data_IF_930611786248
#
_entry.id   IF_930611786248
#
_cell.length_a   1.000
_cell.length_b   1.000
_cell.length_c   1.000
_cell.angle_alpha   90.00
_cell.angle_beta   90.00
_cell.angle_gamma   90.00
#
_symmetry.space_group_name_H-M   'P 1'
#
loop_
_entity.id
_entity.type
_entity.pdbx_description
1 polymer ?
#
# COMPACT_ATOMS: atom_id res chain seq x y z
N UNK A 1 8.39 5.39 -5.82
CA UNK A 1 9.62 5.06 -4.65
C UNK A 1 8.71 6.19 -3.58
N UNK A 2 8.32 7.55 -4.52
CA UNK A 2 7.80 8.85 -3.66
C UNK A 2 6.40 7.90 -2.17
N UNK A 3 6.00 7.24 -2.38
CA UNK A 3 4.48 6.54 -1.46
C UNK A 3 5.16 6.05 -0.71
N UNK A 4 6.16 5.83 -0.54
CA UNK A 4 7.09 4.74 0.72
C UNK A 4 7.60 5.39 1.15
N UNK A 5 8.55 6.61 0.52
CA UNK A 5 9.22 7.30 0.92
C UNK A 5 8.26 8.05 1.93
N UNK A 6 6.89 8.78 1.92
CA UNK A 6 6.23 9.65 2.42
C UNK A 6 5.59 8.70 3.69
N UNK A 7 5.31 7.20 3.58
CA UNK A 7 4.95 6.30 4.39
C UNK A 7 6.27 6.26 5.73
N UNK A 8 7.51 6.17 5.61
CA UNK A 8 8.64 6.15 6.39
C UNK A 8 8.52 7.56 7.27
N UNK A 9 8.31 8.80 6.38
CA UNK A 9 8.85 9.88 7.13
C UNK A 9 8.00 10.29 8.50
N UNK A 10 7.17 10.09 9.08
CA UNK A 10 6.57 10.25 10.64
C UNK A 10 7.19 9.22 11.48
N UNK A 11 7.40 7.87 11.31
CA UNK A 11 7.98 6.64 12.08
C UNK A 11 9.57 6.33 11.69
N UNK A 12 9.81 6.11 10.13
CA UNK A 12 10.42 5.03 10.32
C UNK A 12 10.55 3.77 9.65
N UNK A 13 8.73 3.82 9.84
CA UNK A 13 8.45 2.07 9.35
C UNK A 13 8.81 1.94 7.75
N UNK A 14 9.56 0.55 7.74
CA UNK A 14 9.77 0.02 6.77
C UNK A 14 8.89 -1.03 6.38
N UNK A 15 8.49 -0.66 4.53
CA UNK A 15 7.82 -1.70 3.54
C UNK A 15 8.84 -2.09 2.80
N UNK A 16 8.28 -3.63 2.49
CA UNK A 16 8.53 -4.43 1.40
C UNK A 16 7.72 -3.44 0.18
N UNK A 17 8.27 -3.56 -1.12
CA UNK A 17 7.71 -3.24 -2.14
C UNK A 17 7.88 -4.16 -3.38
N UNK A 18 6.73 -4.58 -3.74
CA UNK A 18 7.21 -5.46 -5.44
C UNK A 18 5.95 -6.02 -5.71
N UNK A 19 5.96 -7.29 -6.75
CA UNK A 19 4.43 -7.90 -6.89
C UNK A 19 4.29 -9.01 -5.86
N UNK A 20 3.35 -9.32 -5.58
CA UNK A 20 2.78 -9.92 -4.72
C UNK A 20 3.30 -11.16 -4.62
N UNK A 21 3.55 -11.97 -5.80
CA UNK A 21 3.82 -13.45 -6.18
C UNK A 21 5.49 -13.56 -5.74
N UNK A 22 6.19 -12.41 -6.38
CA UNK A 22 7.61 -11.84 -5.15
C UNK A 22 7.66 -11.39 -4.11
N UNK A 23 6.84 -11.15 -3.59
CA UNK A 23 6.94 -10.45 -1.76
C UNK A 23 6.26 -11.09 -1.17
N UNK A 24 5.10 -11.76 -1.31
CA UNK A 24 4.28 -12.54 -0.43
C UNK A 24 4.57 -13.83 -0.68
N UNK A 25 3.87 -14.13 -1.88
CA UNK A 25 3.50 -15.75 -2.78
C UNK A 25 2.67 -15.50 -3.68
N UNK A 26 2.73 -16.78 -4.44
CA UNK A 26 1.88 -16.59 -5.47
C UNK A 26 0.49 -17.22 -4.89
N UNK A 27 -0.39 -16.13 -5.60
CA UNK A 27 -2.03 -16.16 -5.08
C UNK A 27 -2.66 -16.12 -6.21
N UNK A 28 -3.71 -16.78 -6.62
CA UNK A 28 -4.86 -16.23 -7.78
C UNK A 28 -6.06 -15.59 -7.06
N UNK A 29 -6.56 -15.14 -7.73
CA UNK A 29 -8.23 -14.41 -7.33
C UNK A 29 -8.32 -13.39 -6.49
N UNK A 30 -6.98 -12.81 -6.45
CA UNK A 30 -6.66 -11.51 -5.42
C UNK A 30 -7.85 -10.40 -5.84
N UNK A 31 -8.22 -9.32 -5.29
CA UNK A 31 -9.23 -8.01 -5.48
C UNK A 31 -8.36 -7.17 -6.90
N UNK A 32 -6.74 -6.76 -6.27
CA UNK A 32 -6.23 -5.68 -6.91
C UNK A 32 -5.95 -6.76 -8.50
N UNK A 33 -5.61 -7.87 -8.74
CA UNK A 33 -5.75 -8.61 -9.88
C UNK A 33 -6.65 -8.45 -10.80
N UNK A 34 -8.14 -8.74 -9.75
CA UNK A 34 -9.13 -9.12 -10.51
C UNK A 34 -9.72 -7.67 -11.04
N UNK A 35 -9.31 -6.76 -10.38
CA UNK A 35 -9.44 -5.37 -10.90
C UNK A 35 -8.82 -4.61 -11.81
N UNK A 36 -7.46 -4.90 -12.37
CA UNK A 36 -6.47 -4.74 -13.18
C UNK A 36 -6.62 -5.42 -14.24
N UNK A 37 -7.25 -6.64 -14.57
CA UNK A 37 -7.48 -7.76 -15.30
C UNK A 37 -9.09 -7.53 -15.86
N UNK A 38 -9.93 -7.09 -15.14
CA UNK A 38 -11.39 -6.76 -15.65
C UNK A 38 -11.60 -5.46 -15.96
N UNK A 39 -10.99 -4.26 -15.38
CA UNK A 39 -10.85 -3.27 -15.68
C UNK A 39 -9.93 -2.17 -16.84
N UNK A 40 -8.73 -3.07 -16.74
CA UNK A 40 -7.32 -2.29 -17.14
C UNK A 40 -6.88 -1.16 -16.15
N UNK A 41 -7.13 -0.86 -14.59
CA UNK A 41 -7.01 -0.30 -14.35
C UNK A 41 -5.70 -0.25 -13.69
N UNK A 42 -4.28 0.57 -14.24
CA UNK A 42 -3.05 0.77 -14.05
C UNK A 42 -2.82 0.92 -12.06
N UNK A 43 -3.51 1.82 -11.41
CA UNK A 43 -3.13 1.79 -10.35
C UNK A 43 -3.63 1.26 -9.56
N UNK A 44 -3.32 -0.33 -9.17
CA UNK A 44 -4.13 -1.18 -8.13
C UNK A 44 -2.92 -2.08 -7.26
N UNK A 45 -3.49 -1.65 -5.74
CA UNK A 45 -2.43 -1.89 -4.76
C UNK A 45 -2.71 -2.67 -3.95
N UNK A 46 -2.00 -2.98 -2.93
CA UNK A 46 -2.70 -4.00 -1.41
C UNK A 46 -1.45 -3.64 -0.69
N UNK A 47 -2.26 -3.00 0.52
CA UNK A 47 -1.40 -2.81 1.95
C UNK A 47 -1.97 -3.78 3.08
N UNK A 48 -0.40 -4.44 3.11
CA UNK A 48 -0.88 -5.10 4.48
C UNK A 48 0.48 -4.36 5.45
N UNK A 49 -0.98 -3.92 6.06
CA UNK A 49 0.06 -2.93 7.26
C UNK A 49 0.82 -3.34 8.29
N UNK A 50 0.81 -2.44 9.45
CA UNK A 50 1.99 -3.03 10.52
C UNK A 50 1.06 -4.08 11.70
N UNK A 51 1.69 -5.12 12.04
CA UNK A 51 3.25 -5.31 12.15
C UNK A 51 4.11 -6.25 11.52
N UNK A 52 5.65 -6.58 11.58
CA UNK A 52 6.19 -7.68 11.19
C UNK A 52 6.08 -8.94 11.73
N UNK A 53 4.72 -9.01 12.74
CA UNK A 53 4.50 -10.39 13.04
C UNK A 53 4.83 -10.81 14.62
N UNK A 54 4.81 -9.07 15.30
CA UNK A 54 5.20 -9.65 16.96
C UNK A 54 3.78 -9.76 17.63
N UNK A 55 3.10 -8.78 16.95
CA UNK A 55 1.58 -8.38 17.79
C UNK A 55 0.37 -9.39 16.19
N UNK A 56 1.24 -8.78 14.96
CA UNK A 56 0.41 -9.37 13.79
C UNK A 56 -1.18 -8.71 14.07
N UNK A 57 -2.23 -9.48 13.74
CA UNK A 57 -3.26 -9.10 13.72
C UNK A 57 -4.17 -8.67 15.28
N UNK A 58 -3.21 -8.89 16.23
CA UNK A 58 -3.59 -8.22 18.02
C UNK A 58 -3.21 -7.39 18.21
N UNK A 59 -2.51 -6.09 16.93
CA UNK A 59 -1.53 -5.21 17.30
C UNK A 59 -2.25 -4.11 17.92
N UNK A 60 -1.83 -3.35 19.23
CA UNK A 60 -1.91 -2.68 20.36
C UNK A 60 -2.89 -1.47 20.00
N UNK A 61 -3.74 -0.63 20.33
CA UNK A 61 -5.28 0.48 19.97
C UNK A 61 -4.05 1.56 19.90
N UNK A 62 -3.30 1.82 20.67
CA UNK A 62 -2.11 2.85 20.65
C UNK A 62 -1.32 2.63 19.35
N UNK A 63 -1.54 1.84 17.97
CA UNK A 63 -0.69 1.79 16.86
C UNK A 63 -1.74 2.03 16.04
N UNK A 64 -3.15 2.53 15.94
CA UNK A 64 -4.29 2.48 15.24
C UNK A 64 -3.56 4.04 14.72
N UNK A 65 -3.73 5.01 15.28
CA UNK A 65 -3.68 6.68 14.95
C UNK A 65 -1.77 6.36 14.04
N UNK A 66 -1.33 6.02 14.70
CA UNK A 66 0.62 6.21 14.09
C UNK A 66 0.17 5.24 12.52
N UNK A 67 -0.53 4.15 12.58
CA UNK A 67 -0.59 3.48 11.48
C UNK A 67 -1.36 4.04 9.99
N UNK A 68 -2.46 4.54 10.77
CA UNK A 68 -3.28 5.19 9.73
C UNK A 68 -2.63 6.53 9.26
N UNK A 69 -1.91 7.17 10.13
CA UNK A 69 -1.25 8.55 9.70
C UNK A 69 -0.13 8.47 8.44
N UNK A 70 0.43 7.29 9.10
CA UNK A 70 1.73 6.88 7.67
C UNK A 70 0.87 6.60 6.60
N UNK A 71 -0.10 5.69 6.48
CA UNK A 71 -0.65 5.07 5.33
C UNK A 71 -1.29 6.13 5.06
N UNK A 72 -1.84 7.18 5.44
CA UNK A 72 -2.75 8.50 4.84
C UNK A 72 -1.45 8.92 3.95
N UNK A 73 -0.41 9.13 4.19
CA UNK A 73 0.84 10.17 4.07
C UNK A 73 1.44 9.04 2.37
N UNK A 74 1.08 7.77 2.82
CA UNK A 74 1.62 6.95 1.17
C UNK A 74 0.47 7.19 0.28
N UNK A 75 -0.49 7.06 0.51
CA UNK A 75 -1.97 7.67 -0.10
C UNK A 75 -2.22 8.70 -0.91
N UNK A 76 -1.99 9.89 0.03
CA UNK A 76 -1.61 11.25 -0.23
C UNK A 76 -0.51 11.64 -1.44
N UNK A 77 0.67 10.88 -1.29
CA UNK A 77 1.96 10.98 -2.44
C UNK A 77 1.16 9.81 -3.91
N UNK A 78 0.86 8.68 -3.55
CA UNK A 78 -0.05 7.84 -4.86
C UNK A 78 -0.49 8.65 -5.31
N UNK A 79 -1.75 9.19 -4.90
CA UNK A 79 -3.03 10.24 -5.91
C UNK A 79 -2.32 10.91 -6.58
N UNK A 80 -1.10 12.24 -5.90
CA UNK A 80 -0.59 13.02 -6.74
C UNK A 80 0.16 12.40 -7.65
N UNK A 81 0.72 11.62 -7.60
CA UNK A 81 1.64 10.90 -8.91
C UNK A 81 0.83 10.29 -9.70
N UNK A 82 0.08 9.63 -9.36
CA UNK A 82 -1.69 9.28 -10.52
C UNK A 82 -1.89 10.03 -11.26
N UNK A 83 -1.98 11.39 -10.47
CA UNK A 83 -2.82 12.47 -11.25
C UNK A 83 -1.59 12.82 -12.28
N UNK A 84 -0.27 13.11 -11.80
CA UNK A 84 0.91 13.25 -12.79
C UNK A 84 1.09 12.97 -13.72
N UNK A 85 0.73 11.16 -13.55
CA UNK A 85 0.47 10.36 -14.63
C UNK A 85 -0.66 9.92 -15.48
N UNK A 86 -1.85 10.78 -15.61
CA UNK A 86 -3.26 11.46 -16.11
C UNK A 86 -3.80 10.50 -15.48
N UNK A 87 -4.20 9.59 -14.90
CA UNK A 87 -4.58 8.48 -13.84
C UNK A 87 -5.83 8.79 -12.84
N UNK A 88 -7.32 8.78 -12.67
CA UNK A 88 -7.27 7.87 -14.07
C UNK A 88 -7.70 8.78 -15.50
N UNK A 89 -7.16 7.52 -16.37
CA UNK A 89 -7.87 8.07 -18.22
C UNK A 89 -9.41 8.69 -17.66
N UNK A 90 -9.71 10.04 -17.99
CA UNK A 90 -10.99 10.25 -18.64
C UNK A 90 -11.77 9.60 -19.76
#
# INVERSE_FOLDING_TARGET
MKSITALAKRYGTKYQVGNIAETIYVASGGSMDWVKGTYGLPVTYTYELRDNGRYGFLLPANQIVPTGEETMDSLVAMFKEANVRGYPAK
#
